data_IF_055512534600
#
_entry.id   IF_055512534600
#
_cell.length_a   1.000
_cell.length_b   1.000
_cell.length_c   1.000
_cell.angle_alpha   90.00
_cell.angle_beta   90.00
_cell.angle_gamma   90.00
#
_symmetry.space_group_name_H-M   'P 1'
#
loop_
_entity.id
_entity.type
_entity.pdbx_description
1 polymer ?
#
# COMPACT_ATOMS: atom_id res chain seq x y z
N UNK A 1 7.71 -4.23 -3.84
CA UNK A 1 6.94 -3.78 -2.68
C UNK A 1 5.86 -4.16 -2.19
N UNK A 2 5.42 -3.36 -1.07
CA UNK A 2 4.17 -3.38 -0.50
C UNK A 2 3.76 -1.74 0.16
N UNK A 3 2.57 -1.44 0.53
CA UNK A 3 2.28 -0.62 1.45
C UNK A 3 0.96 -1.41 2.44
N UNK A 4 1.65 -1.22 3.53
CA UNK A 4 0.37 -1.61 4.85
C UNK A 4 -1.11 -1.26 5.10
N UNK A 5 -1.86 -1.60 4.88
CA UNK A 5 -3.23 -0.42 4.54
C UNK A 5 -4.32 -1.01 5.24
N UNK A 6 -4.16 -1.99 6.38
CA UNK A 6 -4.93 -2.23 7.75
C UNK A 6 -4.52 -1.27 9.08
N UNK A 7 -5.51 -1.25 10.17
CA UNK A 7 -4.77 -0.30 11.29
C UNK A 7 -3.85 -1.29 12.04
N UNK A 8 -3.58 -0.55 13.24
CA UNK A 8 -2.80 -1.06 14.71
C UNK A 8 -3.61 -2.04 15.37
N UNK A 9 -4.94 -1.50 15.30
CA UNK A 9 -5.78 -2.38 16.05
C UNK A 9 -5.39 -4.23 15.66
N UNK A 10 -5.98 -4.15 14.07
CA UNK A 10 -5.77 -5.53 13.51
C UNK A 10 -4.35 -6.05 13.83
N UNK A 11 -3.21 -5.87 13.65
CA UNK A 11 -2.34 -5.92 14.33
C UNK A 11 -1.69 -6.65 15.51
N UNK A 12 -2.38 -5.90 16.08
CA UNK A 12 -2.25 -5.65 17.74
C UNK A 12 -2.89 -7.16 18.39
N UNK A 13 -4.26 -7.27 17.26
CA UNK A 13 -4.85 -8.50 17.97
C UNK A 13 -4.75 -9.75 17.40
N UNK A 14 -4.10 -9.22 16.04
CA UNK A 14 -4.05 -10.83 15.51
C UNK A 14 -2.79 -11.33 14.85
N UNK A 15 -1.78 -10.16 15.33
CA UNK A 15 -0.22 -10.90 15.01
C UNK A 15 0.00 -10.53 13.39
N UNK A 16 -1.29 -9.73 12.78
CA UNK A 16 -1.03 -9.99 11.20
C UNK A 16 -1.65 -8.45 10.51
N UNK A 17 -1.18 -8.37 9.58
CA UNK A 17 -1.93 -6.77 8.75
C UNK A 17 -1.86 -7.08 7.47
N UNK A 18 -2.49 -5.99 6.47
CA UNK A 18 -3.07 -6.31 5.27
C UNK A 18 -2.22 -5.02 4.20
N UNK A 19 -1.82 -5.85 3.67
CA UNK A 19 -0.72 -5.27 2.33
C UNK A 19 -1.77 -5.10 0.96
N UNK A 20 -1.19 -4.08 0.74
CA UNK A 20 -1.36 -3.75 -1.23
C UNK A 20 -0.31 -3.58 -1.78
N UNK A 21 0.26 -4.69 -3.01
CA UNK A 21 1.54 -4.63 -3.86
C UNK A 21 1.65 -3.29 -4.52
N UNK A 22 3.04 -2.95 -4.57
CA UNK A 22 3.79 -2.11 -5.30
C UNK A 22 4.18 -2.60 -6.49
N UNK A 23 4.25 -1.87 -7.65
CA UNK A 23 4.48 -2.15 -9.03
C UNK A 23 5.19 -1.05 -9.48
N UNK A 24 6.39 -1.11 -10.47
CA UNK A 24 6.99 -0.26 -11.38
C UNK A 24 6.32 0.07 -12.82
N UNK A 25 4.78 -0.52 -12.99
CA UNK A 25 4.32 -0.65 -14.48
C UNK A 25 3.01 -0.37 -13.71
N UNK A 26 2.23 0.35 -14.83
CA UNK A 26 1.11 0.68 -14.49
C UNK A 26 -0.47 -0.73 -15.67
N UNK A 27 0.07 -1.49 -15.23
CA UNK A 27 -0.94 -2.71 -15.36
C UNK A 27 -2.57 -2.38 -15.08
N UNK A 28 -3.23 -2.34 -15.91
CA UNK A 28 -4.52 -2.29 -15.94
C UNK A 28 -5.07 -1.16 -15.17
N UNK A 29 -4.87 0.04 -15.46
CA UNK A 29 -4.87 1.40 -14.88
C UNK A 29 -5.92 1.58 -13.99
N UNK A 30 -7.12 0.73 -14.37
CA UNK A 30 -8.24 1.83 -13.44
C UNK A 30 -8.29 0.74 -12.12
N UNK A 31 -7.16 -0.24 -11.77
CA UNK A 31 -6.95 -1.06 -10.71
C UNK A 31 -5.92 -0.35 -9.61
N UNK A 32 -5.19 0.38 -10.04
CA UNK A 32 -3.86 0.94 -9.74
C UNK A 32 -4.41 2.69 -9.00
N UNK A 33 -3.28 3.10 -8.07
CA UNK A 33 -3.24 4.11 -7.50
C UNK A 33 -1.58 4.44 -7.89
N UNK A 34 -1.25 5.92 -8.43
CA UNK A 34 -0.09 6.50 -8.55
C UNK A 34 0.54 6.85 -7.09
N UNK A 35 1.62 6.07 -6.50
CA UNK A 35 2.50 6.72 -6.07
C UNK A 35 3.45 8.13 -6.51
N UNK A 36 3.28 9.04 -5.80
CA UNK A 36 3.79 10.66 -6.14
C UNK A 36 5.11 10.98 -4.76
N UNK A 37 6.32 10.91 -5.04
CA UNK A 37 7.16 11.39 -4.27
C UNK A 37 7.35 12.15 -3.32
N UNK A 38 5.80 13.18 -3.49
CA UNK A 38 5.24 13.89 -2.13
C UNK A 38 4.36 13.41 -1.29
N UNK A 39 3.82 12.15 -1.73
CA UNK A 39 2.88 11.43 -0.85
C UNK A 39 3.78 10.66 0.19
N UNK A 40 5.06 11.12 -0.14
CA UNK A 40 5.64 10.08 0.93
C UNK A 40 6.88 10.56 1.46
N UNK A 41 6.94 10.15 2.89
CA UNK A 41 8.51 10.56 3.84
C UNK A 41 9.67 10.55 3.19
N UNK A 42 9.71 9.75 2.47
CA UNK A 42 10.92 9.25 1.58
C UNK A 42 10.79 8.84 0.08
N UNK A 43 11.14 9.64 -0.87
CA UNK A 43 11.16 8.81 -2.24
C UNK A 43 11.21 7.53 -2.58
N UNK A 44 10.85 7.00 -3.23
CA UNK A 44 11.05 5.80 -4.58
C UNK A 44 11.96 6.15 -5.55
N UNK A 45 12.98 5.10 -5.81
CA UNK A 45 13.67 4.94 -6.96
C UNK A 45 13.16 4.98 -7.90
N UNK A 46 12.09 4.52 -8.29
CA UNK A 46 11.59 4.42 -9.61
C UNK A 46 10.05 4.74 -8.80
N UNK A 47 9.09 5.27 -10.56
CA UNK A 47 7.84 5.29 -10.65
C UNK A 47 6.70 4.33 -9.62
N UNK A 48 6.33 4.54 -8.85
CA UNK A 48 5.64 3.46 -8.51
C UNK A 48 4.03 3.42 -8.26
N UNK A 49 3.04 2.22 -8.27
CA UNK A 49 1.72 2.32 -8.60
C UNK A 49 1.43 1.13 -7.42
N UNK A 50 0.25 1.35 -6.40
CA UNK A 50 -0.68 0.66 -5.92
C UNK A 50 -1.24 -0.25 -6.66
N UNK A 51 -1.08 -1.45 -6.09
CA UNK A 51 -2.00 -2.54 -7.30
C UNK A 51 -3.24 -3.22 -6.37
N UNK A 52 -4.41 -2.45 -6.45
CA UNK A 52 -5.28 -1.92 -5.60
C UNK A 52 -6.07 -3.04 -5.55
N UNK A 53 -5.96 -3.99 -6.28
CA UNK A 53 -7.07 -5.18 -6.22
C UNK A 53 -6.35 -6.34 -5.43
N UNK A 54 -4.76 -6.39 -5.42
CA UNK A 54 -3.48 -7.18 -5.13
C UNK A 54 -3.26 -6.86 -3.78
N UNK A 55 -4.58 -7.38 -2.36
CA UNK A 55 -4.53 -7.65 -1.17
C UNK A 55 -3.79 -9.06 -0.60
N UNK A 56 -3.18 -8.99 0.09
CA UNK A 56 -2.51 -10.47 0.78
C UNK A 56 -2.44 -9.73 2.52
N UNK A 57 -2.20 -10.68 3.09
CA UNK A 57 -2.19 -10.59 4.49
C UNK A 57 -0.92 -10.96 4.60
N UNK A 58 -0.45 -10.25 6.04
CA UNK A 58 0.87 -10.61 6.00
C UNK A 58 1.63 -10.43 7.52
N UNK A 59 3.07 -11.24 7.84
CA UNK A 59 3.27 -11.37 9.29
C UNK A 59 4.65 -10.14 9.45
N UNK A 60 4.96 -9.91 10.44
CA UNK A 60 5.80 -9.03 10.77
C UNK A 60 7.66 -9.80 9.96
N UNK A 61 7.18 -11.13 9.87
CA UNK A 61 8.52 -12.04 9.91
C UNK A 61 8.61 -11.83 8.16
N UNK A 62 7.23 -11.67 7.33
CA UNK A 62 7.35 -11.08 5.67
C UNK A 62 8.17 -9.81 5.12
N UNK A 63 8.18 -8.88 6.49
CA UNK A 63 9.00 -7.52 6.68
C UNK A 63 10.03 -7.75 6.64
N UNK A 64 11.24 -7.49 5.13
CA UNK A 64 12.57 -7.03 5.42
C UNK A 64 13.28 -5.95 5.51
N UNK A 65 12.06 -4.94 5.76
CA UNK A 65 12.81 -3.28 5.73
C UNK A 65 11.69 -2.89 5.45
N UNK A 66 11.34 -1.32 6.25
CA UNK A 66 10.78 -0.55 6.11
C UNK A 66 11.01 0.59 4.96
N UNK A 67 10.62 0.71 3.94
CA UNK A 67 11.21 1.73 3.07
C UNK A 67 11.06 3.59 3.22
N UNK A 68 9.96 3.92 3.46
CA UNK A 68 9.28 5.09 3.16
C UNK A 68 7.66 4.62 4.01
N UNK A 69 7.58 6.45 4.71
CA UNK A 69 6.23 5.62 5.05
C UNK A 69 4.86 6.96 4.00
N UNK A 70 3.75 6.75 4.06
CA UNK A 70 2.86 7.55 2.98
C UNK A 70 2.46 8.38 4.26
N UNK A 71 1.83 9.43 3.50
CA UNK A 71 1.22 10.89 4.51
C UNK A 71 -0.66 10.04 4.81
N UNK A 72 -0.47 10.91 5.26
CA UNK A 72 -2.26 10.42 6.13
C UNK A 72 -3.27 10.93 5.14
N UNK A 73 -3.00 12.00 4.15
CA UNK A 73 -4.43 12.27 3.15
C UNK A 73 -4.25 11.11 1.99
N UNK A 74 -2.86 10.94 1.11
CA UNK A 74 -3.15 10.22 0.48
C UNK A 74 -3.20 8.83 0.73
N UNK A 75 -2.91 7.87 1.87
CA UNK A 75 -3.05 6.79 2.21
C UNK A 75 -4.64 6.81 2.61
N UNK A 76 -5.57 7.86 2.90
CA UNK A 76 -6.74 7.98 2.93
C UNK A 76 -7.35 7.76 1.76
N UNK A 77 -6.56 8.15 0.28
CA UNK A 77 -7.06 8.16 -0.87
C UNK A 77 -6.93 6.52 -1.30
N UNK A 78 -5.67 5.70 -1.25
CA UNK A 78 -5.36 4.96 -1.62
C UNK A 78 -6.44 3.67 -1.15
N UNK A 79 -6.71 4.11 0.07
CA UNK A 79 -7.56 2.79 0.72
C UNK A 79 -8.80 3.14 -0.01
N UNK A 80 -9.64 4.07 0.11
CA UNK A 80 -11.13 4.87 -1.04
C UNK A 80 -10.87 4.34 -2.57
N UNK A 81 -9.62 4.07 -3.07
CA UNK A 81 -10.12 3.57 -4.29
C UNK A 81 -9.58 2.13 -4.07
N UNK A 82 -8.89 1.80 -3.42
CA UNK A 82 -9.23 -0.06 -3.31
C UNK A 82 -10.33 -0.58 -2.90
N UNK A 83 -11.14 0.20 -2.00
CA UNK A 83 -12.84 0.37 -1.56
C UNK A 83 -13.42 -0.14 -2.68
N UNK A 84 -13.47 0.86 -3.69
CA UNK A 84 -14.03 1.32 -5.09
C UNK A 84 -13.26 0.12 -5.74
N UNK A 85 -12.20 -0.40 -6.13
CA UNK A 85 -12.06 -1.51 -7.09
C UNK A 85 -12.86 -3.24 -6.37
N UNK A 86 -12.68 -3.49 -5.32
CA UNK A 86 -12.84 -4.15 -4.50
C UNK A 86 -14.48 -4.97 -4.17
N UNK A 87 -14.91 -3.31 -3.86
CA UNK A 87 -16.50 -3.78 -2.82
C UNK A 87 -16.99 -3.07 -4.03
#
# INVERSE_FOLDING_TARGET
MAIVISNDDLQAAEDFFYLAMISSKNYNPQYTFPLEDSMLTKNLTKKSFVICQLIGGYTERDVVRICSHVKAEPFNLIVEKIKKVIF
#
